data_IF_904314729230
#
_entry.id   IF_904314729230
#
_cell.length_a   1.000
_cell.length_b   1.000
_cell.length_c   1.000
_cell.angle_alpha   90.00
_cell.angle_beta   90.00
_cell.angle_gamma   90.00
#
_symmetry.space_group_name_H-M   'P 1'
#
loop_
_entity.id
_entity.type
_entity.pdbx_description
1 polymer ?
#
# COMPACT_ATOMS: atom_id res chain seq x y z
N UNK A 1 21.62 -6.12 5.53
CA UNK A 1 20.52 -6.74 4.91
C UNK A 1 19.58 -5.29 4.10
N UNK A 2 19.87 -4.86 3.05
CA UNK A 2 19.43 -3.61 2.72
C UNK A 2 18.03 -3.24 2.11
N UNK A 3 17.04 -4.60 2.73
CA UNK A 3 15.50 -3.92 2.62
C UNK A 3 14.72 -5.59 2.72
N UNK A 4 13.72 -5.51 3.41
CA UNK A 4 13.30 -6.80 3.47
C UNK A 4 10.97 -6.69 2.97
N UNK A 5 11.25 -7.38 2.43
CA UNK A 5 9.24 -7.73 2.42
C UNK A 5 9.02 -8.39 3.76
N UNK A 6 7.74 -8.04 4.44
CA UNK A 6 6.99 -8.67 5.02
C UNK A 6 5.61 -9.17 4.79
N UNK A 7 5.03 -10.15 4.92
CA UNK A 7 4.25 -10.48 4.26
C UNK A 7 3.39 -10.93 5.17
N UNK A 8 2.28 -10.40 5.08
CA UNK A 8 0.66 -10.33 6.08
C UNK A 8 -0.07 -10.95 5.76
N UNK A 9 -0.86 -12.31 6.45
CA UNK A 9 -2.27 -12.91 5.69
C UNK A 9 -3.42 -11.85 5.99
N UNK A 10 -3.90 -11.75 4.81
CA UNK A 10 -5.41 -10.60 4.72
C UNK A 10 -6.34 -11.71 5.29
N UNK A 11 -6.17 -12.30 6.27
CA UNK A 11 -7.47 -13.14 6.17
C UNK A 11 -6.62 -13.17 8.16
N UNK A 12 -5.94 -14.08 8.47
CA UNK A 12 -5.03 -14.12 10.05
C UNK A 12 -4.76 -12.44 10.09
N UNK A 13 -4.42 -11.45 9.80
CA UNK A 13 -3.73 -10.38 9.85
C UNK A 13 -2.30 -10.04 10.34
N UNK A 14 -1.99 -9.90 11.43
CA UNK A 14 -0.72 -9.96 12.02
C UNK A 14 -0.52 -10.92 13.12
N UNK A 15 0.10 -11.60 12.95
CA UNK A 15 0.60 -13.14 14.04
C UNK A 15 1.50 -12.72 14.80
N UNK A 16 1.73 -13.39 15.54
CA UNK A 16 2.59 -13.58 16.91
C UNK A 16 4.30 -12.95 16.14
N UNK A 17 4.60 -14.35 15.06
CA UNK A 17 5.23 -14.64 14.06
C UNK A 17 5.69 -13.07 13.46
N UNK A 18 4.71 -12.42 12.97
CA UNK A 18 5.02 -11.24 12.36
C UNK A 18 5.35 -10.25 13.45
N UNK A 19 5.13 -10.00 14.69
CA UNK A 19 5.50 -9.14 15.63
C UNK A 19 7.09 -9.09 16.08
N UNK A 20 7.25 -10.81 15.93
CA UNK A 20 8.93 -11.07 16.43
C UNK A 20 9.80 -10.90 15.31
N UNK A 21 9.51 -10.79 13.77
CA UNK A 21 10.51 -10.27 12.87
C UNK A 21 10.14 -8.92 12.17
N UNK A 22 8.97 -8.44 12.68
CA UNK A 22 9.09 -7.22 12.60
C UNK A 22 10.00 -6.06 13.91
N UNK A 23 10.34 -6.62 15.28
CA UNK A 23 11.05 -6.42 16.13
C UNK A 23 12.40 -6.64 15.95
N UNK A 24 12.89 -7.52 15.15
CA UNK A 24 14.29 -7.90 14.46
C UNK A 24 14.68 -7.15 13.93
N UNK A 25 14.02 -6.43 12.45
CA UNK A 25 13.45 -5.52 11.65
C UNK A 25 13.98 -4.35 12.11
N UNK A 26 13.09 -4.00 13.39
CA UNK A 26 13.52 -2.17 13.65
C UNK A 26 14.79 -2.72 14.32
N UNK A 27 15.73 -3.65 14.93
CA UNK A 27 16.49 -3.26 15.58
C UNK A 27 17.47 -3.37 15.16
N UNK A 28 17.82 -3.93 13.98
CA UNK A 28 18.58 -3.55 13.10
C UNK A 28 18.30 -2.59 11.74
N UNK A 29 17.33 -1.61 11.95
CA UNK A 29 16.73 -0.54 10.78
C UNK A 29 16.64 -0.77 9.75
N UNK A 30 16.23 -2.21 9.33
CA UNK A 30 15.91 -2.57 8.31
C UNK A 30 14.62 -2.35 7.74
N UNK A 31 14.79 -1.01 6.54
CA UNK A 31 13.73 -0.21 6.01
C UNK A 31 12.91 -1.43 5.36
N UNK A 32 11.25 -1.59 5.27
CA UNK A 32 10.59 -2.73 4.68
C UNK A 32 9.37 -1.97 3.54
N UNK A 33 8.67 -3.25 2.72
CA UNK A 33 7.65 -2.89 2.20
C UNK A 33 6.45 -4.10 2.84
N UNK A 34 5.47 -3.91 3.08
CA UNK A 34 4.12 -4.60 3.48
C UNK A 34 3.85 -5.38 2.37
N UNK A 35 3.24 -6.84 2.08
CA UNK A 35 2.71 -7.54 1.39
C UNK A 35 1.50 -8.26 1.72
N UNK A 36 -0.18 -7.53 1.57
CA UNK A 36 -0.40 -8.97 1.89
C UNK A 36 -1.26 -9.48 1.03
N UNK A 37 -1.13 -10.67 1.64
CA UNK A 37 -1.45 -11.88 0.56
C UNK A 37 -3.18 -12.38 0.98
N UNK A 38 -3.62 -13.58 0.27
CA UNK A 38 -4.39 -14.20 0.58
C UNK A 38 -5.91 -13.37 0.18
N UNK A 39 -6.03 -12.05 -0.14
CA UNK A 39 -7.13 -11.50 -0.15
C UNK A 39 -8.41 -11.99 -0.90
N UNK A 40 -7.84 -12.71 -1.47
CA UNK A 40 -8.99 -14.09 -2.71
C UNK A 40 -9.66 -14.66 -1.97
N UNK A 41 -8.98 -15.26 -0.37
CA UNK A 41 -9.95 -15.95 0.24
C UNK A 41 -10.76 -15.30 1.06
N UNK A 42 -12.31 -15.79 1.77
CA UNK A 42 -13.10 -15.93 2.61
C UNK A 42 -12.74 -15.55 4.39
N UNK A 43 -12.82 -14.12 4.37
CA UNK A 43 -12.99 -13.55 5.74
C UNK A 43 -11.79 -12.47 5.33
N UNK A 44 -11.11 -12.76 4.07
CA UNK A 44 -9.74 -12.16 3.70
C UNK A 44 -10.10 -10.03 3.84
N UNK A 45 -9.59 -9.34 4.96
CA UNK A 45 -9.75 -7.96 4.62
C UNK A 45 -8.78 -7.19 4.64
N UNK A 46 -8.45 -6.34 3.85
CA UNK A 46 -7.47 -5.57 3.53
C UNK A 46 -7.13 -4.09 4.55
N UNK A 47 -8.07 -3.85 4.72
CA UNK A 47 -8.22 -2.52 5.70
C UNK A 47 -8.04 -2.62 7.28
N UNK A 48 -8.63 -3.98 7.62
CA UNK A 48 -8.55 -4.54 9.20
C UNK A 48 -7.20 -5.05 8.76
N UNK A 49 -6.47 -5.25 8.36
CA UNK A 49 -4.84 -5.73 8.24
C UNK A 49 -4.17 -4.75 8.31
N UNK A 50 -4.43 -3.32 7.99
CA UNK A 50 -3.34 -2.37 7.66
C UNK A 50 -3.44 -1.72 9.25
N UNK A 51 -4.71 -1.35 9.55
CA UNK A 51 -5.26 -1.20 11.19
C UNK A 51 -4.83 -2.44 12.06
N UNK A 52 -4.29 -3.66 12.27
CA UNK A 52 -3.56 -4.38 12.79
C UNK A 52 -2.11 -3.66 13.10
N UNK A 53 -1.65 -3.78 11.63
CA UNK A 53 0.11 -3.49 11.67
C UNK A 53 -0.15 -2.22 12.22
N UNK A 54 -0.66 -1.25 12.05
CA UNK A 54 -0.86 0.19 13.02
C UNK A 54 -0.84 -0.14 14.39
N UNK A 55 -1.94 -0.82 14.56
CA UNK A 55 -1.89 -0.89 16.36
C UNK A 55 -1.06 -1.96 16.96
N UNK A 56 -0.54 -3.23 16.67
CA UNK A 56 0.25 -4.19 17.06
C UNK A 56 1.95 -3.67 16.78
N UNK A 57 1.82 -3.55 15.81
CA UNK A 57 3.42 -3.31 15.30
C UNK A 57 3.51 -1.82 16.03
N UNK A 58 2.80 -0.89 16.32
CA UNK A 58 3.36 0.57 16.30
C UNK A 58 4.02 1.62 15.24
N UNK A 59 3.76 1.44 14.02
CA UNK A 59 3.92 2.06 12.94
C UNK A 59 2.74 2.50 12.20
N UNK A 60 3.26 3.61 11.36
CA UNK A 60 2.45 4.36 10.59
C UNK A 60 2.56 3.34 9.01
N UNK A 61 1.46 2.86 8.59
CA UNK A 61 1.48 2.17 7.28
C UNK A 61 1.19 2.99 6.42
N UNK A 62 1.76 3.28 5.14
CA UNK A 62 1.13 4.04 4.13
C UNK A 62 0.83 3.05 2.99
N UNK A 63 -0.11 2.95 2.70
CA UNK A 63 -1.23 2.49 1.25
C UNK A 63 -0.76 2.59 -0.27
N UNK A 64 0.19 1.93 -0.83
CA UNK A 64 0.67 2.13 -2.11
C UNK A 64 -0.47 1.82 -2.98
N UNK A 65 -1.16 0.82 -2.70
CA UNK A 65 -2.22 -0.29 -3.80
C UNK A 65 -3.87 -0.61 -2.49
N UNK A 66 -4.76 -0.16 -3.12
CA UNK A 66 -5.93 -0.71 -2.07
C UNK A 66 -6.81 -1.66 -3.25
N UNK A 67 -6.94 -3.09 -2.97
CA UNK A 67 -7.84 -3.90 -3.26
C UNK A 67 -9.15 -3.17 -4.26
N UNK A 68 -9.26 -3.98 -5.49
CA UNK A 68 -10.41 -3.77 -6.11
C UNK A 68 -11.17 -5.04 -5.81
N UNK A 69 -12.31 -4.99 -5.40
CA UNK A 69 -12.92 -6.51 -5.03
C UNK A 69 -12.41 -6.82 -3.34
N UNK A 70 -13.12 -7.76 -3.17
CA UNK A 70 -12.43 -8.85 -1.81
C UNK A 70 -13.11 -9.92 -2.25
N UNK A 71 -12.16 -10.67 -1.30
CA UNK A 71 -12.56 -12.24 -1.46
C UNK A 71 -12.59 -12.78 -2.94
N UNK A 72 -13.17 -13.80 -3.52
CA UNK A 72 -14.01 -14.19 -4.78
C UNK A 72 -13.69 -13.30 -5.51
N UNK A 73 -14.17 -11.75 -5.54
CA UNK A 73 -14.62 -10.86 -6.88
C UNK A 73 -13.40 -9.49 -6.54
N UNK A 74 -12.11 -10.07 -5.67
CA UNK A 74 -10.98 -9.84 -6.12
C UNK A 74 -10.47 -9.39 -7.50
N UNK A 75 -10.31 -8.71 -8.26
CA UNK A 75 -9.83 -8.14 -9.48
C UNK A 75 -8.64 -7.89 -9.82
N UNK A 76 -8.40 -6.97 -9.18
CA UNK A 76 -7.11 -6.33 -9.53
C UNK A 76 -6.79 -5.24 -8.16
N UNK A 77 -5.97 -4.34 -7.97
CA UNK A 77 -6.22 -3.12 -6.94
C UNK A 77 -5.51 -1.54 -7.95
N UNK A 78 -6.16 -0.44 -7.08
CA UNK A 78 -5.76 0.85 -7.56
C UNK A 78 -4.26 1.38 -7.19
N UNK A 79 -3.80 1.44 -7.97
CA UNK A 79 -2.12 2.06 -7.60
C UNK A 79 -2.19 3.45 -7.44
N UNK A 80 -1.85 4.12 -5.97
CA UNK A 80 -2.34 4.80 -5.45
C UNK A 80 -0.79 5.92 -6.50
N UNK A 81 -0.02 5.82 -6.58
CA UNK A 81 0.93 5.97 -7.13
C UNK A 81 0.91 6.93 -8.71
N UNK A 82 0.09 5.76 -9.45
CA UNK A 82 -0.08 6.23 -10.67
C UNK A 82 -1.55 7.05 -10.60
N UNK A 83 -2.34 6.43 -9.70
CA UNK A 83 -3.77 6.89 -9.55
C UNK A 83 -4.52 6.15 -10.48
N UNK A 84 -4.00 5.05 -10.66
CA UNK A 84 -4.89 3.64 -11.94
C UNK A 84 -5.19 3.04 -11.40
N UNK A 85 -6.33 2.18 -11.79
CA UNK A 85 -6.87 0.50 -11.98
C UNK A 85 -6.25 -0.18 -12.72
N UNK A 86 -5.51 -1.40 -12.07
CA UNK A 86 -4.72 -2.30 -12.08
C UNK A 86 -5.65 -3.27 -12.46
N UNK A 87 -6.23 -4.33 -13.28
CA UNK A 87 -6.79 -5.31 -13.30
C UNK A 87 -6.37 -6.20 -13.97
N UNK A 88 -6.22 -7.42 -13.83
CA UNK A 88 -5.94 -8.97 -14.35
C UNK A 88 -6.83 -8.91 -15.57
N UNK A 89 -6.12 -9.50 -16.46
CA UNK A 89 -6.85 -10.05 -17.32
C UNK A 89 -7.31 -11.62 -17.93
N UNK A 90 -7.06 -12.43 -16.86
CA UNK A 90 -7.22 -13.91 -16.22
C UNK A 90 -6.53 -14.83 -15.47
N UNK A 91 -6.40 -15.85 -15.45
CA UNK A 91 -6.15 -16.61 -14.56
C UNK A 91 -4.32 -17.17 -14.77
N UNK A 92 -3.95 -15.83 -15.50
CA UNK A 92 -2.50 -16.10 -16.06
C UNK A 92 -1.64 -15.67 -14.97
N UNK A 93 -1.37 -15.87 -13.88
CA UNK A 93 -0.64 -15.48 -12.97
C UNK A 93 -0.45 -14.09 -12.81
N UNK A 94 -0.99 -13.73 -12.95
CA UNK A 94 -0.99 -11.74 -13.08
C UNK A 94 -0.03 -11.06 -14.16
N UNK A 95 0.67 -12.12 -14.95
CA UNK A 95 1.52 -11.62 -16.02
C UNK A 95 0.90 -11.09 -17.24
N UNK A 96 -0.52 -10.72 -17.04
CA UNK A 96 -1.54 -10.00 -18.06
C UNK A 96 -2.04 -9.20 -17.39
N UNK A 97 -1.90 -7.22 -17.59
CA UNK A 97 -3.22 -6.70 -16.77
C UNK A 97 -3.14 -5.38 -17.40
N UNK A 98 -4.50 -4.82 -17.39
CA UNK A 98 -4.83 -3.74 -18.00
C UNK A 98 -4.61 -2.00 -17.08
N UNK A 99 -4.51 -1.50 -17.37
CA UNK A 99 -4.67 -0.29 -16.86
C UNK A 99 -6.16 0.47 -16.72
N UNK A 100 -7.27 0.64 -15.74
CA UNK A 100 -8.52 1.03 -15.78
C UNK A 100 -8.90 2.43 -14.97
N UNK A 101 -9.67 3.13 -15.42
CA UNK A 101 -9.89 4.06 -14.55
C UNK A 101 -10.59 3.54 -12.95
N UNK A 102 -10.29 4.30 -12.04
CA UNK A 102 -10.58 3.99 -10.51
C UNK A 102 -12.07 3.57 -10.66
N UNK A 103 -12.10 2.85 -10.00
CA UNK A 103 -13.62 2.15 -9.75
C UNK A 103 -14.80 3.70 -9.16
N UNK A 104 -15.81 3.62 -9.56
CA UNK A 104 -16.21 4.68 -8.81
C UNK A 104 -16.44 4.62 -7.51
N UNK A 105 -16.69 3.69 -7.19
CA UNK A 105 -17.49 3.23 -5.44
C UNK A 105 -15.73 3.44 -4.50
N UNK A 106 -14.33 3.52 -5.21
CA UNK A 106 -13.15 3.51 -4.48
C UNK A 106 -12.87 4.70 -5.09
N UNK A 107 -12.98 5.41 -5.75
CA UNK A 107 -12.66 6.77 -6.03
C UNK A 107 -11.94 7.61 -4.77
N UNK A 108 -13.34 7.94 -3.98
CA UNK A 108 -12.77 9.10 -2.64
C UNK A 108 -12.32 8.44 -1.89
N UNK A 109 -12.39 6.88 -1.78
CA UNK A 109 -11.24 6.52 -1.17
C UNK A 109 -9.90 6.55 -1.30
N UNK A 110 -9.67 5.92 -2.29
CA UNK A 110 -8.71 6.20 -3.39
C UNK A 110 -8.10 7.75 -3.17
N UNK A 111 -8.66 8.94 -3.60
CA UNK A 111 -8.36 10.31 -3.19
C UNK A 111 -7.77 10.14 -1.81
N UNK A 112 -8.51 9.88 -0.94
CA UNK A 112 -7.84 10.12 0.83
C UNK A 112 -6.44 9.17 0.98
N UNK A 113 -6.46 8.11 0.29
CA UNK A 113 -5.29 6.94 0.69
C UNK A 113 -4.06 8.24 -0.15
N UNK A 114 -4.39 8.73 -0.89
CA UNK A 114 -3.30 9.09 -2.32
C UNK A 114 -2.93 10.39 -1.53
N UNK A 115 -3.83 11.31 -0.91
CA UNK A 115 -3.53 12.04 0.06
C UNK A 115 -2.38 12.26 0.92
N UNK A 116 -3.32 11.30 2.14
CA UNK A 116 -2.18 10.82 2.61
C UNK A 116 -0.53 10.64 2.86
N UNK A 117 -0.84 9.69 1.60
CA UNK A 117 0.71 9.08 0.94
C UNK A 117 1.29 10.29 0.17
N UNK A 118 0.61 10.83 -0.21
CA UNK A 118 1.81 12.34 -1.14
C UNK A 118 2.02 13.18 0.40
N UNK A 119 1.30 13.61 1.38
CA UNK A 119 1.18 14.42 2.50
C UNK A 119 2.47 13.71 2.97
N UNK A 120 2.89 12.32 3.31
CA UNK A 120 4.27 11.47 4.19
C UNK A 120 5.25 11.65 3.30
N UNK A 121 5.16 11.19 2.10
CA UNK A 121 6.26 11.22 0.90
C UNK A 121 6.92 12.40 1.30
N UNK A 122 6.18 13.75 0.96
CA UNK A 122 7.03 14.69 0.71
C UNK A 122 7.58 15.46 2.02
N UNK A 123 7.60 14.53 2.99
CA UNK A 123 8.06 15.75 4.44
C UNK A 123 9.71 14.92 4.24
N UNK A 124 10.02 14.10 3.10
CA UNK A 124 11.45 13.81 2.83
C UNK A 124 12.03 14.73 2.44
N UNK A 125 11.69 15.82 1.79
CA UNK A 125 12.23 16.11 0.53
C UNK A 125 11.42 18.03 0.66
N UNK A 126 12.44 18.89 1.64
CA UNK A 126 11.94 20.31 1.49
C UNK A 126 11.23 21.10 0.52
N UNK A 127 11.94 20.81 -0.75
CA UNK A 127 11.63 21.75 -2.27
C UNK A 127 10.09 21.04 -2.45
N UNK A 128 10.03 19.71 -2.64
CA UNK A 128 8.93 18.96 -2.60
C UNK A 128 7.61 19.19 -1.82
N UNK A 129 8.15 19.13 -0.42
CA UNK A 129 7.03 19.73 0.48
C UNK A 129 6.36 21.25 -0.02
N UNK A 130 7.61 22.37 0.10
CA UNK A 130 7.19 23.66 -0.47
C UNK A 130 6.18 24.11 -1.48
N UNK A 131 7.05 22.83 -2.69
CA UNK A 131 5.54 23.10 -3.93
C UNK A 131 4.21 22.37 -3.75
N UNK A 132 4.04 21.65 -2.80
CA UNK A 132 3.31 20.93 -2.00
C UNK A 132 2.39 21.71 -1.70
N UNK A 133 2.62 22.68 -0.47
CA UNK A 133 1.88 23.58 0.33
C UNK A 133 1.19 24.46 -1.04
N UNK A 134 1.94 24.68 -1.70
CA UNK A 134 1.79 26.19 -3.07
C UNK A 134 0.81 25.66 -4.13
N UNK A 135 0.08 24.10 -3.58
CA UNK A 135 -0.70 23.21 -4.56
C UNK A 135 -0.17 22.82 -5.79
N UNK A 136 0.85 22.43 -5.88
CA UNK A 136 1.54 21.55 -6.69
C UNK A 136 1.89 20.46 -6.71
N UNK A 137 1.90 19.38 -7.14
CA UNK A 137 1.75 17.74 -6.52
C UNK A 137 2.98 17.58 -7.01
N UNK A 138 3.94 16.35 -6.06
CA UNK A 138 5.01 15.83 -7.15
C UNK A 138 4.88 15.11 -8.16
N UNK A 139 5.67 15.19 -8.94
CA UNK A 139 5.59 13.91 -10.41
C UNK A 139 5.61 12.63 -9.93
N UNK A 140 5.48 11.23 -10.73
CA UNK A 140 5.28 10.02 -10.04
C UNK A 140 6.94 9.63 -9.78
N UNK A 141 7.32 10.36 -10.46
CA UNK A 141 9.22 10.04 -10.29
C UNK A 141 9.61 10.50 -9.02
N UNK A 142 8.99 11.59 -8.50
CA UNK A 142 9.81 12.05 -7.70
C UNK A 142 9.38 11.82 -6.22
N UNK A 143 7.77 10.98 -5.78
CA UNK A 143 7.29 10.52 -5.18
C UNK A 143 7.36 9.01 -4.71
N UNK A 144 7.98 8.31 -6.01
CA UNK A 144 8.87 6.79 -6.10
C UNK A 144 9.95 7.31 -4.92
N UNK A 145 10.44 8.03 -5.53
CA UNK A 145 12.14 8.44 -4.60
C UNK A 145 11.69 9.02 -3.71
N UNK A 146 10.62 9.44 -2.81
CA UNK A 146 10.53 10.25 -1.73
C UNK A 146 9.79 9.10 -0.99
N UNK A 147 9.16 7.95 -1.33
CA UNK A 147 8.36 6.38 -0.66
C UNK A 147 10.03 5.88 -0.79
N UNK A 148 10.39 5.68 -1.63
CA UNK A 148 12.22 4.82 -0.79
C UNK A 148 12.87 5.42 -0.17
#
# INVERSE_FOLDING_TARGET
MDGAVAVFDGVAGVEPQSETVWRQADKYKVPRICFVNKLDRTGADFYRCVDMIKERLGCKPLPLQLPIGSESDLKGVVDLVKMKGVVWQNEDLGAKFDYVDIPTDLKEKSEKYRKELVETAVEEDEKLMEAYLNGKEPSEKDLIRCIR
#
